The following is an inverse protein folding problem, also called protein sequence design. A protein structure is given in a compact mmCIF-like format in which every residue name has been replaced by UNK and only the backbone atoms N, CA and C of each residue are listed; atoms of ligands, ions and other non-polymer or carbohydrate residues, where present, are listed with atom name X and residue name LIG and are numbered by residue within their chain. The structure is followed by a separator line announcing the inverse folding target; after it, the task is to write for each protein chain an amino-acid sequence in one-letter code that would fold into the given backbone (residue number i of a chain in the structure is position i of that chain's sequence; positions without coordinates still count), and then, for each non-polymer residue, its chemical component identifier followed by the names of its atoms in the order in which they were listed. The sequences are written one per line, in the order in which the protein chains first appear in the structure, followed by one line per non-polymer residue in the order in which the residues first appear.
data_IF_299723037326
#
_entry.id   IF_299723037326
#
_cell.length_a   1.000
_cell.length_b   1.000
_cell.length_c   1.000
_cell.angle_alpha   90.00
_cell.angle_beta   90.00
_cell.angle_gamma   90.00
#
_symmetry.space_group_name_H-M   'P 1'
#
loop_
_entity.id
_entity.type
_entity.pdbx_description
1 polymer ?
#
# COMPACT_ATOMS: atom_id res chain seq x y z
N UNK A 1 -18.21 8.15 0.06
CA UNK A 1 -18.20 9.94 0.38
C UNK A 1 -18.55 10.87 -0.41
N UNK A 2 -18.75 12.04 -0.34
CA UNK A 2 -18.25 12.94 -1.58
C UNK A 2 -16.65 13.07 -1.44
N UNK A 3 -16.07 13.14 -2.78
CA UNK A 3 -14.70 12.71 -3.18
C UNK A 3 -13.99 14.17 -2.87
N UNK A 4 -14.97 15.12 -2.48
CA UNK A 4 -14.13 16.57 -1.92
C UNK A 4 -14.77 17.21 -1.09
N UNK A 5 -15.33 16.17 0.26
CA UNK A 5 -15.27 16.54 1.70
C UNK A 5 -13.68 16.34 2.26
N UNK A 6 -13.56 17.27 3.40
CA UNK A 6 -12.09 17.69 4.00
C UNK A 6 -12.37 16.49 4.83
N UNK A 7 -13.82 15.30 5.18
CA UNK A 7 -13.69 14.39 6.26
C UNK A 7 -13.48 13.08 5.41
N UNK A 8 -13.59 13.38 4.11
CA UNK A 8 -13.27 12.34 3.50
C UNK A 8 -11.58 11.65 3.20
N UNK A 9 -11.15 13.13 2.92
CA UNK A 9 -9.31 12.90 3.14
C UNK A 9 -8.86 12.52 4.62
N UNK A 10 -9.66 13.14 5.52
CA UNK A 10 -8.83 12.65 6.75
C UNK A 10 -9.39 11.07 6.95
N UNK A 11 -10.62 10.50 7.02
CA UNK A 11 -11.27 9.29 6.87
C UNK A 11 -10.17 8.40 6.24
N UNK A 12 -9.63 8.60 4.90
CA UNK A 12 -9.00 8.04 3.87
C UNK A 12 -7.48 7.84 4.43
N UNK A 13 -7.05 8.84 4.79
CA UNK A 13 -5.29 8.54 5.80
C UNK A 13 -5.19 7.78 6.95
N UNK A 14 -6.77 8.00 7.93
CA UNK A 14 -6.60 6.96 8.70
C UNK A 14 -6.63 5.60 8.84
N UNK A 15 -7.93 5.62 8.06
CA UNK A 15 -7.43 4.32 7.23
C UNK A 15 -6.28 3.81 6.45
N UNK A 16 -5.38 4.35 5.63
CA UNK A 16 -4.33 4.13 5.23
C UNK A 16 -3.12 4.13 6.07
N UNK A 17 -3.48 4.47 7.77
CA UNK A 17 -2.29 4.37 8.82
C UNK A 17 -2.20 2.98 8.84
N UNK A 18 -3.21 2.18 8.72
CA UNK A 18 -3.01 0.91 9.32
C UNK A 18 -2.02 -0.24 8.45
N UNK A 19 -2.30 0.77 7.54
CA UNK A 19 -1.22 -0.27 6.11
C UNK A 19 0.13 0.26 6.54
N UNK A 20 0.45 1.24 7.18
CA UNK A 20 2.24 1.60 7.41
C UNK A 20 2.29 1.09 9.16
N UNK A 21 1.54 1.00 9.36
CA UNK A 21 1.64 -0.20 10.73
C UNK A 21 1.66 -1.45 11.00
N UNK A 22 1.04 -1.91 9.86
CA UNK A 22 1.35 -3.47 9.79
C UNK A 22 2.33 -3.70 8.20
N UNK A 23 3.06 -2.70 8.49
CA UNK A 23 4.71 -2.99 7.34
C UNK A 23 5.36 -3.96 7.55
N UNK A 24 5.70 -4.95 6.95
CA UNK A 24 6.57 -5.95 6.94
C UNK A 24 8.00 -5.26 7.49
N UNK A 25 8.42 -5.88 8.73
CA UNK A 25 9.55 -4.95 9.16
C UNK A 25 10.94 -5.42 8.78
N UNK A 26 11.12 -4.23 8.09
CA UNK A 26 12.47 -4.19 7.05
C UNK A 26 13.75 -2.93 6.63
N UNK A 27 14.48 -2.99 5.85
CA UNK A 27 14.61 -1.76 5.01
C UNK A 27 14.11 -1.14 3.72
N UNK A 28 12.47 -1.31 3.90
CA UNK A 28 11.36 -0.70 3.19
C UNK A 28 10.36 0.27 3.73
N UNK A 29 9.89 1.01 3.18
CA UNK A 29 8.74 1.75 3.77
C UNK A 29 7.54 1.89 2.38
N UNK A 30 6.66 1.80 3.04
CA UNK A 30 5.17 2.07 2.71
C UNK A 30 4.89 3.43 2.98
N UNK A 31 4.63 4.40 1.81
CA UNK A 31 4.03 5.80 1.45
C UNK A 31 2.67 5.84 0.97
N UNK A 32 1.85 5.72 1.41
CA UNK A 32 0.43 6.35 1.05
C UNK A 32 0.72 7.88 0.76
N UNK A 33 -0.12 7.96 -0.22
CA UNK A 33 -0.62 9.47 -0.89
C UNK A 33 -2.23 9.42 -1.77
N UNK A 34 -3.24 9.50 -1.03
CA UNK A 34 -4.53 9.48 -1.12
C UNK A 34 -4.97 7.91 -1.64
N UNK A 35 -5.51 7.83 -2.62
CA UNK A 35 -5.54 6.38 -2.86
C UNK A 35 -4.46 5.18 -3.48
N UNK A 36 -3.44 5.98 -3.62
CA UNK A 36 -1.97 5.56 -3.75
C UNK A 36 -1.05 5.15 -2.89
N UNK A 37 -0.79 3.92 -2.70
CA UNK A 37 0.39 3.36 -2.36
C UNK A 37 1.62 3.23 -3.24
N UNK A 38 2.64 3.64 -2.54
CA UNK A 38 3.90 3.40 -2.89
C UNK A 38 4.75 2.79 -1.69
N UNK A 39 5.76 1.48 -2.54
CA UNK A 39 6.04 0.67 -1.63
C UNK A 39 7.66 0.64 -2.40
N UNK A 40 8.41 0.54 -1.58
CA UNK A 40 10.29 0.73 -1.87
C UNK A 40 10.58 -0.30 -0.82
N UNK A 41 11.79 -1.12 -1.06
CA UNK A 41 12.49 -1.87 -0.82
C UNK A 41 14.02 -1.46 -1.06
N UNK A 42 14.90 -1.09 -0.62
CA UNK A 42 16.32 -1.39 -0.12
C UNK A 42 17.29 -2.37 0.42
N UNK A 43 17.70 -3.51 -0.88
CA UNK A 43 18.40 -4.63 -0.53
C UNK A 43 19.17 -4.59 -1.96
N UNK A 44 20.65 -5.76 -1.56
CA UNK A 44 21.44 -5.71 -2.45
C UNK A 44 21.45 -6.69 -3.78
N UNK A 45 20.44 -7.37 -3.52
CA UNK A 45 19.81 -8.51 -3.99
C UNK A 45 18.50 -8.60 -5.18
N UNK A 46 17.91 -8.14 -6.18
CA UNK A 46 17.42 -7.60 -6.90
C UNK A 46 16.06 -8.62 -6.40
N UNK A 47 16.21 -10.28 -6.81
CA UNK A 47 15.21 -11.02 -6.83
C UNK A 47 14.56 -10.87 -5.34
N UNK A 48 15.89 -10.92 -4.21
CA UNK A 48 14.65 -10.33 -3.09
C UNK A 48 13.95 -9.31 -3.10
N UNK A 49 14.64 -8.19 -3.20
CA UNK A 49 13.80 -7.03 -3.71
C UNK A 49 12.45 -7.04 -3.81
N UNK A 50 12.36 -7.93 -5.36
CA UNK A 50 11.18 -8.46 -6.23
C UNK A 50 10.41 -8.90 -5.57
N UNK A 51 10.61 -10.24 -4.66
CA UNK A 51 10.14 -11.40 -3.79
C UNK A 51 9.24 -10.72 -2.51
N UNK A 52 10.32 -9.66 -1.86
CA UNK A 52 9.48 -8.67 -0.74
C UNK A 52 8.80 -7.45 -1.26
N UNK A 53 8.42 -7.12 -2.72
CA UNK A 53 7.76 -6.20 -2.93
C UNK A 53 6.61 -6.66 -3.62
N UNK A 54 6.72 -7.96 -4.30
CA UNK A 54 5.31 -9.12 -4.17
C UNK A 54 4.60 -9.20 -2.96
N UNK A 55 5.07 -9.85 -1.96
CA UNK A 55 4.50 -9.93 -0.50
C UNK A 55 3.65 -8.99 -0.35
N UNK A 56 4.60 -7.37 -0.16
CA UNK A 56 3.74 -6.14 0.07
C UNK A 56 3.13 -5.97 -0.58
N UNK A 57 2.85 -6.24 -1.65
CA UNK A 57 1.74 -5.84 -2.91
C UNK A 57 -0.12 -6.92 -2.39
N UNK A 58 0.66 -8.44 -1.98
CA UNK A 58 -0.36 -8.86 -1.98
C UNK A 58 -1.17 -8.97 -0.47
N UNK A 59 -0.09 -8.49 0.15
CA UNK A 59 -0.42 -8.30 1.72
C UNK A 59 -1.76 -6.70 1.59
N UNK A 60 -1.51 -5.80 0.88
CA UNK A 60 -1.85 -4.56 0.52
C UNK A 60 -2.96 -4.60 -0.07
N UNK A 61 -2.95 -5.88 -1.12
CA UNK A 61 -4.42 -6.49 -1.20
C UNK A 61 -5.58 -7.21 -0.43
N UNK A 62 -4.52 -8.27 0.48
CA UNK A 62 -5.54 -8.31 1.17
C UNK A 62 -6.15 -7.40 1.94
N UNK A 63 -5.45 -6.49 2.25
CA UNK A 63 -6.04 -5.66 3.19
C UNK A 63 -7.23 -4.48 2.51
N UNK A 64 -7.06 -4.32 1.01
CA UNK A 64 -8.27 -3.80 0.44
C UNK A 64 -9.30 -4.65 0.62
N UNK A 65 -8.95 -6.25 0.24
CA UNK A 65 -10.45 -6.54 0.10
C UNK A 65 -11.13 -6.86 1.53
N UNK A 66 -10.44 -6.84 2.46
CA UNK A 66 -11.10 -6.80 3.81
C UNK A 66 -12.34 -5.26 3.91
N UNK A 67 -11.70 -4.67 3.77
CA UNK A 67 -12.45 -3.12 3.86
C UNK A 67 -13.31 -3.09 2.31
N UNK A 68 -13.32 -3.77 1.29
CA UNK A 68 -14.56 -3.78 0.63
C UNK A 68 -13.79 -2.34 -0.47
N UNK A 69 -12.26 -2.44 -0.30
CA UNK A 69 -11.76 -1.45 -1.68
C UNK A 69 -11.10 -2.00 -2.61
N UNK A 70 -11.64 -1.88 -4.24
CA UNK A 70 -11.07 -1.93 -5.12
C UNK A 70 -9.69 -2.02 -5.56
N UNK A 71 -8.77 -3.00 -5.91
CA UNK A 71 -6.98 -2.60 -6.34
C UNK A 71 -7.50 -2.46 -7.78
N UNK A 72 -7.22 -1.68 -8.35
CA UNK A 72 -7.05 -0.90 -9.74
C UNK A 72 -5.69 -2.15 -10.37
N UNK A 73 -5.88 -3.23 -10.95
CA UNK A 73 -4.71 -4.35 -11.72
C UNK A 73 -4.27 -3.75 -12.58
N UNK A 74 -4.73 -2.86 -13.55
CA UNK A 74 -4.23 -2.33 -14.43
C UNK A 74 -2.75 -1.11 -13.92
N UNK A 75 -2.74 -0.50 -12.97
CA UNK A 75 -1.92 0.57 -12.78
C UNK A 75 -1.08 0.07 -11.14
N UNK A 76 -1.69 -1.46 -10.65
CA UNK A 76 -0.27 -1.62 -9.14
C UNK A 76 0.51 -2.55 -10.11
N UNK A 77 1.43 -2.49 -10.05
CA UNK A 77 2.83 -3.13 -10.30
C UNK A 77 4.47 -2.97 -9.68
N UNK A 78 4.68 -4.22 -9.82
CA UNK A 78 5.89 -4.25 -9.40
C UNK A 78 6.88 -3.92 -10.37
N UNK A 79 7.99 -2.74 -10.08
CA UNK A 79 8.97 -2.50 -11.16
C UNK A 79 10.28 -2.68 -11.30
#
# INVERSE_FOLDING_TARGET
LPHCSLLFLVLFSIYTEKITDDQITGWGKTMPYTDNILVYHQRKDWKQIVGELQSELDRISGWCREAEALVNTTKAAVT
#
